data_IF_354440965495
#
_entry.id   IF_354440965495
#
_cell.length_a   1.000
_cell.length_b   1.000
_cell.length_c   1.000
_cell.angle_alpha   90.00
_cell.angle_beta   90.00
_cell.angle_gamma   90.00
#
_symmetry.space_group_name_H-M   'P 1'
#
loop_
_entity.id
_entity.type
_entity.pdbx_description
1 polymer ?
#
# COMPACT_ATOMS: atom_id res chain seq x y z
N UNK A 1 13.21 23.73 5.41
CA UNK A 1 12.08 23.74 4.29
C UNK A 1 11.94 22.42 4.13
N UNK A 2 10.37 22.23 4.92
CA UNK A 2 9.79 21.00 4.74
C UNK A 2 9.35 20.87 3.48
N UNK A 3 9.37 20.36 2.67
CA UNK A 3 9.17 20.37 1.34
C UNK A 3 8.36 19.03 0.91
N UNK A 4 7.74 18.35 1.65
CA UNK A 4 7.21 16.99 1.99
C UNK A 4 5.83 16.81 1.72
N UNK A 5 5.36 17.16 2.59
CA UNK A 5 3.31 17.43 2.92
C UNK A 5 2.64 18.31 1.69
N UNK A 6 2.88 19.80 1.34
CA UNK A 6 1.99 20.34 0.22
C UNK A 6 1.98 19.80 -0.91
N UNK A 7 3.08 18.82 -1.47
CA UNK A 7 2.95 18.19 -2.85
C UNK A 7 2.31 16.65 -2.61
N UNK A 8 1.85 16.21 -1.86
CA UNK A 8 0.80 15.03 -1.59
C UNK A 8 -0.19 15.39 -1.92
N UNK A 9 -0.74 16.66 -0.37
CA UNK A 9 -1.93 17.37 -0.44
C UNK A 9 -2.99 17.64 -1.90
N UNK A 10 -2.00 17.84 -3.12
CA UNK A 10 -2.34 18.17 -4.83
C UNK A 10 -2.66 17.15 -5.43
N UNK A 11 -2.26 15.71 -5.38
CA UNK A 11 -2.51 14.45 -5.72
C UNK A 11 -4.21 14.10 -5.50
N UNK A 12 -5.03 14.03 -6.72
CA UNK A 12 -6.13 13.44 -6.63
C UNK A 12 -5.73 11.94 -5.93
N UNK A 13 -6.52 11.72 -4.77
CA UNK A 13 -7.21 10.31 -3.94
C UNK A 13 -8.27 9.50 -4.64
N UNK A 14 -8.10 8.38 -4.76
CA UNK A 14 -8.99 7.40 -5.86
C UNK A 14 -9.47 6.77 -4.54
N UNK A 15 -10.31 6.34 -4.22
CA UNK A 15 -11.20 5.75 -2.94
C UNK A 15 -11.50 4.20 -3.94
N UNK A 16 -10.50 3.27 -3.06
CA UNK A 16 -10.55 2.24 -3.59
C UNK A 16 -11.22 0.74 -2.64
N UNK A 17 -11.31 -0.47 -3.53
CA UNK A 17 -11.82 -1.73 -2.13
C UNK A 17 -10.24 -2.32 -2.18
N UNK A 18 -10.35 -2.48 -1.25
CA UNK A 18 -9.17 -3.50 -0.43
C UNK A 18 -9.26 -4.72 0.55
N UNK A 19 -8.76 -5.94 0.51
CA UNK A 19 -9.57 -7.17 1.11
C UNK A 19 -9.35 -6.89 2.82
N UNK A 20 -8.12 -5.88 3.31
CA UNK A 20 -7.98 -5.58 4.22
C UNK A 20 -9.07 -5.04 5.11
N UNK A 21 -9.42 -4.17 4.52
CA UNK A 21 -11.04 -3.70 4.98
C UNK A 21 -11.68 -4.58 5.51
N UNK A 22 -12.34 -5.91 4.66
CA UNK A 22 -13.02 -6.75 5.45
C UNK A 22 -12.58 -7.50 6.50
N UNK A 23 -11.54 -7.40 6.92
CA UNK A 23 -10.48 -8.17 8.57
C UNK A 23 -10.94 -7.20 9.05
N UNK A 24 -10.63 -5.85 8.94
CA UNK A 24 -10.43 -5.02 10.21
C UNK A 24 -12.09 -4.58 10.58
N UNK A 25 -12.88 -4.70 9.76
CA UNK A 25 -14.29 -4.34 9.91
C UNK A 25 -14.94 -5.27 10.64
N UNK A 26 -14.07 -6.61 10.78
CA UNK A 26 -14.93 -8.10 11.34
C UNK A 26 -14.24 -8.05 12.37
N UNK A 27 -13.01 -7.52 13.14
CA UNK A 27 -11.60 -7.84 13.86
C UNK A 27 -11.92 -6.23 14.82
N UNK A 28 -12.27 -5.03 14.45
CA UNK A 28 -12.50 -4.19 15.56
C UNK A 28 -13.05 -3.60 15.64
N UNK A 29 -13.82 -3.72 17.09
CA UNK A 29 -15.25 -3.25 17.18
C UNK A 29 -15.35 -1.94 17.52
N UNK A 30 -16.71 -1.71 16.69
CA UNK A 30 -16.78 -0.07 17.13
C UNK A 30 -16.54 0.98 16.12
N UNK A 31 -15.55 0.40 15.21
CA UNK A 31 -15.25 0.89 13.88
C UNK A 31 -16.97 1.17 12.90
N UNK A 32 -16.36 2.33 13.24
CA UNK A 32 -18.10 2.85 12.47
C UNK A 32 -17.46 3.22 10.45
N UNK A 33 -16.41 3.35 10.76
CA UNK A 33 -15.94 3.77 8.57
C UNK A 33 -14.84 3.84 8.53
N UNK A 34 -14.41 2.54 7.58
CA UNK A 34 -12.93 2.29 7.14
C UNK A 34 -13.28 2.83 5.51
N UNK A 35 -12.21 3.37 5.06
CA UNK A 35 -12.02 3.84 3.77
C UNK A 35 -10.36 3.39 3.08
N UNK A 36 -9.90 2.99 2.29
CA UNK A 36 -8.73 3.14 1.61
C UNK A 36 -8.96 3.44 0.05
N UNK A 37 -7.44 4.49 0.28
CA UNK A 37 -7.46 5.49 -0.75
C UNK A 37 -5.94 5.01 -1.38
N UNK A 38 -5.58 5.20 -3.12
CA UNK A 38 -4.91 5.41 -3.05
C UNK A 38 -4.31 6.67 -4.32
N UNK A 39 -3.48 7.26 -4.47
CA UNK A 39 -3.01 8.31 -5.51
C UNK A 39 -2.22 7.21 -6.44
N UNK A 40 -2.19 8.29 -7.83
CA UNK A 40 -2.02 7.75 -9.06
C UNK A 40 -1.33 9.27 -9.59
N UNK A 41 0.17 8.49 -10.38
CA UNK A 41 0.78 9.84 -11.43
C UNK A 41 -0.58 10.05 -12.30
N UNK A 42 -0.37 11.04 -12.56
CA UNK A 42 -0.90 11.63 -13.95
C UNK A 42 -0.09 10.96 -15.20
N UNK A 43 1.06 10.58 -15.02
CA UNK A 43 0.96 9.51 -16.78
C UNK A 43 0.44 8.37 -16.80
N UNK A 44 0.73 7.56 -15.27
CA UNK A 44 -0.56 6.84 -15.06
C UNK A 44 -1.88 6.33 -15.61
N UNK A 45 -2.20 7.36 -15.42
CA UNK A 45 -3.67 7.76 -15.84
C UNK A 45 -4.26 7.86 -16.87
N UNK A 46 -3.01 8.73 -17.85
CA UNK A 46 -3.23 8.88 -18.80
C UNK A 46 -2.91 7.37 -19.94
N UNK A 47 -1.84 6.36 -19.73
CA UNK A 47 -1.92 5.52 -20.17
C UNK A 47 -2.60 4.63 -19.80
N UNK A 48 -3.37 4.60 -18.79
CA UNK A 48 -4.29 3.57 -18.33
C UNK A 48 -5.98 4.20 -19.06
N UNK A 49 -6.05 4.94 -19.12
CA UNK A 49 -7.09 5.74 -20.15
C UNK A 49 -7.07 5.30 -21.37
N UNK A 50 -6.12 5.83 -22.39
CA UNK A 50 -5.69 4.70 -23.30
C UNK A 50 -5.92 3.38 -23.84
N UNK A 51 -5.04 2.87 -22.89
CA UNK A 51 -5.43 1.49 -23.04
C UNK A 51 -6.91 1.07 -22.66
N UNK A 52 -7.59 1.67 -21.62
CA UNK A 52 -8.93 1.54 -21.91
C UNK A 52 -9.77 2.03 -22.92
N UNK A 53 -9.38 3.07 -23.50
CA UNK A 53 -9.94 3.32 -25.12
C UNK A 53 -10.29 2.49 -26.11
N UNK A 54 -8.58 1.60 -26.68
CA UNK A 54 -8.59 0.91 -27.32
C UNK A 54 -8.84 -0.23 -26.74
N UNK A 55 -8.73 -0.91 -25.63
CA UNK A 55 -9.72 -1.96 -25.05
C UNK A 55 -8.51 -2.93 -25.05
N UNK A 56 -7.63 -2.40 -24.53
CA UNK A 56 -6.24 -3.52 -24.50
C UNK A 56 -6.48 -3.95 -22.87
N UNK A 57 -7.56 -3.03 -21.76
CA UNK A 57 -8.21 -3.33 -20.70
C UNK A 57 -9.10 -5.06 -20.76
N UNK A 58 -9.75 -5.05 -21.34
CA UNK A 58 -10.93 -6.03 -22.16
C UNK A 58 -10.33 -7.72 -20.91
N UNK A 59 -11.25 -8.18 -20.39
CA UNK A 59 -10.93 -9.49 -20.10
C UNK A 59 -12.02 -10.47 -20.52
N UNK A 60 -12.63 -10.12 -21.14
CA UNK A 60 -13.70 -10.90 -22.26
C UNK A 60 -12.88 -11.04 -23.28
N UNK A 61 -12.66 -12.36 -24.11
CA UNK A 61 -12.20 -12.73 -25.07
C UNK A 61 -12.43 -11.96 -26.33
N UNK A 62 -11.22 -12.16 -27.24
CA UNK A 62 -11.71 -11.17 -28.64
C UNK A 62 -10.87 -12.31 -29.79
N UNK A 63 -11.78 -12.53 -30.79
CA UNK A 63 -11.42 -13.23 -32.04
C UNK A 63 -10.54 -12.44 -32.99
N UNK A 64 -9.39 -13.39 -33.00
CA UNK A 64 -8.02 -12.55 -33.64
C UNK A 64 -7.29 -13.68 -34.68
N UNK A 65 -7.55 -13.60 -36.07
CA UNK A 65 -6.65 -14.72 -37.19
C UNK A 65 -7.68 -15.89 -36.57
N UNK A 66 -8.60 -16.19 -36.62
CA UNK A 66 -9.21 -17.67 -35.97
C UNK A 66 -8.47 -18.17 -34.42
N UNK A 67 -8.26 -17.31 -33.20
CA UNK A 67 -7.83 -17.80 -31.93
C UNK A 67 -8.41 -16.63 -31.15
N UNK A 68 -8.56 -16.88 -30.16
CA UNK A 68 -9.55 -16.38 -29.12
C UNK A 68 -8.05 -15.51 -28.23
N UNK A 69 -8.10 -14.53 -27.96
CA UNK A 69 -7.31 -13.47 -27.33
C UNK A 69 -8.11 -12.49 -26.26
N UNK A 70 -7.50 -12.89 -24.94
CA UNK A 70 -7.50 -11.79 -23.88
C UNK A 70 -6.67 -10.98 -23.87
N UNK A 71 -7.39 -9.52 -24.53
CA UNK A 71 -6.80 -8.24 -24.50
C UNK A 71 -5.62 -8.15 -23.43
N UNK A 72 -6.33 -8.20 -22.02
CA UNK A 72 -5.63 -8.16 -20.58
C UNK A 72 -4.23 -8.85 -20.92
N UNK A 73 -4.72 -9.75 -20.88
CA UNK A 73 -3.10 -11.22 -20.89
C UNK A 73 -2.44 -10.78 -22.14
N UNK A 74 -2.54 -10.41 -23.13
CA UNK A 74 -1.77 -10.21 -24.10
C UNK A 74 -0.82 -8.56 -23.90
N UNK A 75 -1.85 -7.62 -22.88
CA UNK A 75 -0.80 -6.84 -22.61
C UNK A 75 0.36 -7.42 -21.49
N UNK A 76 -0.30 -7.63 -20.68
CA UNK A 76 0.29 -8.72 -19.73
C UNK A 76 1.76 -8.99 -20.13
N UNK A 77 1.89 -9.84 -21.31
CA UNK A 77 2.95 -10.22 -21.99
C UNK A 77 3.54 -9.56 -22.86
N UNK A 78 3.57 -8.22 -22.93
CA UNK A 78 4.11 -7.26 -23.57
C UNK A 78 4.90 -6.52 -22.63
N UNK A 79 4.56 -5.95 -21.38
CA UNK A 79 4.89 -5.31 -20.37
C UNK A 79 6.26 -5.91 -19.69
N UNK A 80 7.02 -5.10 -19.25
CA UNK A 80 8.17 -5.29 -18.61
C UNK A 80 8.07 -5.95 -17.61
N UNK A 81 8.82 -6.78 -17.00
CA UNK A 81 9.19 -7.51 -15.83
C UNK A 81 9.39 -6.40 -14.71
N UNK A 82 8.27 -6.13 -14.03
CA UNK A 82 8.56 -4.91 -12.76
C UNK A 82 9.41 -5.10 -11.93
N UNK A 83 10.31 -5.85 -11.46
CA UNK A 83 11.34 -6.23 -10.94
C UNK A 83 12.56 -5.57 -11.74
N UNK A 84 12.60 -5.48 -13.02
CA UNK A 84 13.48 -5.09 -14.12
C UNK A 84 12.96 -3.04 -13.95
N UNK A 85 12.40 -3.17 -13.35
CA UNK A 85 12.21 -1.23 -13.28
C UNK A 85 12.78 -0.41 -11.66
N UNK A 86 13.48 -1.19 -11.37
CA UNK A 86 14.07 -0.77 -9.98
C UNK A 86 15.14 0.08 -9.82
N UNK A 87 16.03 -0.03 -11.47
CA UNK A 87 16.66 0.72 -10.91
C UNK A 87 16.84 2.19 -11.38
N UNK A 88 15.45 2.57 -12.15
CA UNK A 88 14.86 3.71 -13.14
C UNK A 88 13.93 4.19 -12.03
N UNK A 89 13.13 3.18 -11.06
CA UNK A 89 12.16 4.21 -10.11
C UNK A 89 12.52 5.13 -9.55
N UNK A 90 12.06 6.24 -9.56
CA UNK A 90 12.47 7.70 -8.21
C UNK A 90 11.19 7.84 -7.74
N UNK A 91 11.56 8.54 -6.67
CA UNK A 91 10.50 9.52 -5.91
C UNK A 91 10.06 8.11 -4.48
N UNK A 92 9.17 8.39 -4.08
CA UNK A 92 8.80 7.78 -2.78
C UNK A 92 7.47 7.15 -2.42
N UNK A 93 7.24 6.22 -2.10
CA UNK A 93 6.36 6.07 -1.11
C UNK A 93 5.52 6.43 0.40
N UNK A 94 4.54 6.78 0.03
CA UNK A 94 4.01 7.29 1.79
C UNK A 94 2.65 5.89 1.92
N UNK A 95 2.74 5.79 2.81
CA UNK A 95 1.93 4.59 3.52
C UNK A 95 1.66 4.69 4.85
N UNK A 96 -0.18 4.94 5.52
CA UNK A 96 -0.10 5.50 6.70
C UNK A 96 -1.99 4.94 6.32
N UNK A 97 -2.75 5.54 8.12
CA UNK A 97 -3.54 5.27 8.86
C UNK A 97 -3.76 6.82 9.57
N UNK A 98 -5.18 7.15 8.78
CA UNK A 98 -5.66 8.22 9.43
C UNK A 98 -6.53 7.71 10.68
N UNK A 99 -6.45 8.05 11.78
CA UNK A 99 -7.78 7.64 12.69
C UNK A 99 -8.29 8.85 13.64
N UNK A 100 -10.00 8.54 13.07
CA UNK A 100 -10.47 9.57 13.95
C UNK A 100 -11.41 9.04 14.89
N UNK A 101 -11.15 9.58 16.17
CA UNK A 101 -12.67 9.34 17.37
C UNK A 101 -12.53 10.11 18.49
N UNK A 102 -13.00 9.43 19.49
CA UNK A 102 -12.78 9.63 20.55
C UNK A 102 -11.68 8.77 21.88
N UNK A 103 -10.77 9.62 22.41
CA UNK A 103 -10.35 9.31 23.35
C UNK A 103 -10.43 10.11 24.61
N UNK A 104 -10.46 9.57 25.90
CA UNK A 104 -10.86 10.56 26.55
C UNK A 104 -11.55 11.74 27.16
N UNK A 105 -12.72 10.99 25.98
CA UNK A 105 -14.29 12.05 25.71
C UNK A 105 -13.82 13.68 24.58
N UNK A 106 -12.61 13.16 24.25
CA UNK A 106 -12.25 14.57 23.30
C UNK A 106 -12.08 13.71 21.79
N UNK A 107 -12.37 14.68 20.98
CA UNK A 107 -11.84 13.98 19.62
C UNK A 107 -10.90 13.68 19.07
N UNK A 108 -10.24 13.04 18.63
CA UNK A 108 -8.91 12.96 18.62
C UNK A 108 -8.58 12.49 17.17
N UNK A 109 -7.30 12.92 16.37
CA UNK A 109 -7.27 12.54 15.27
C UNK A 109 -5.68 12.41 15.02
N UNK A 110 -5.22 11.67 14.58
CA UNK A 110 -3.79 10.74 14.49
C UNK A 110 -3.62 10.00 13.27
N UNK A 111 -1.79 10.51 12.48
CA UNK A 111 -1.84 10.00 11.10
C UNK A 111 -0.79 9.62 11.91
N UNK A 112 -0.57 7.94 11.27
CA UNK A 112 0.52 7.33 11.14
C UNK A 112 1.32 6.74 9.70
N UNK A 113 2.30 7.03 9.71
CA UNK A 113 2.62 6.45 8.91
C UNK A 113 4.14 6.57 8.64
N UNK A 114 4.61 5.91 7.16
CA UNK A 114 6.17 6.00 6.71
C UNK A 114 5.94 6.25 5.71
N UNK A 115 7.52 7.02 4.98
CA UNK A 115 8.15 7.15 3.84
C UNK A 115 9.48 6.35 3.53
N UNK A 116 8.92 6.13 2.19
CA UNK A 116 10.43 4.93 2.07
C UNK A 116 10.79 5.50 0.55
N UNK A 117 11.84 5.40 0.62
CA UNK A 117 12.29 6.11 -0.85
C UNK A 117 12.56 4.89 -1.97
N UNK A 118 12.52 4.84 -3.16
CA UNK A 118 12.56 3.86 -4.19
C UNK A 118 14.22 3.78 -4.67
N UNK A 119 14.76 4.34 -4.65
CA UNK A 119 16.32 4.10 -4.55
C UNK A 119 17.12 4.33 -3.41
N UNK A 120 16.45 4.12 -2.41
CA UNK A 120 17.30 3.50 -1.35
C UNK A 120 17.22 2.95 -0.90
N UNK A 121 16.12 1.99 -1.27
CA UNK A 121 15.61 0.62 -1.05
C UNK A 121 16.34 -0.13 -1.57
N UNK A 122 16.41 0.79 -3.50
CA UNK A 122 16.79 -0.07 -4.43
C UNK A 122 18.74 -0.71 -4.35
N UNK A 123 19.08 0.01 -3.13
CA UNK A 123 20.39 0.29 -2.91
C UNK A 123 20.81 -0.97 -1.96
N UNK A 124 19.72 -0.64 -1.13
CA UNK A 124 19.78 -2.03 -0.05
C UNK A 124 19.83 -3.26 -0.73
N UNK A 125 18.85 -3.96 -1.08
CA UNK A 125 18.23 -5.07 -1.50
C UNK A 125 18.01 -4.92 -2.84
N UNK A 126 18.04 -4.46 -4.12
CA UNK A 126 18.13 -4.89 -5.29
C UNK A 126 16.73 -4.58 -5.62
N UNK A 127 15.41 -3.84 -4.78
CA UNK A 127 14.28 -3.80 -5.01
C UNK A 127 13.59 -2.35 -4.59
N UNK A 128 12.82 -2.15 -5.54
CA UNK A 128 12.51 -0.82 -5.18
C UNK A 128 10.95 -0.52 -3.64
N UNK A 129 10.74 0.69 -3.59
CA UNK A 129 10.57 0.68 -2.56
C UNK A 129 8.94 -0.03 -1.61
N UNK A 130 7.90 -0.67 -3.04
CA UNK A 130 6.88 -1.08 -3.45
C UNK A 130 7.04 -2.59 -2.54
N UNK A 131 8.35 -3.22 -3.33
CA UNK A 131 8.70 -4.13 -2.83
C UNK A 131 9.32 -4.51 -1.56
N UNK A 132 10.12 -3.28 -1.27
CA UNK A 132 10.01 -3.29 0.15
C UNK A 132 9.20 -3.34 1.07
N UNK A 133 8.43 -2.37 1.29
CA UNK A 133 6.83 -1.97 1.83
C UNK A 133 6.24 -3.07 2.02
N UNK A 134 6.20 -4.89 1.27
CA UNK A 134 5.73 -5.61 1.02
C UNK A 134 6.59 -6.48 1.85
N UNK A 135 7.80 -6.57 1.32
CA UNK A 135 8.48 -7.90 1.68
C UNK A 135 9.00 -7.70 3.67
N UNK A 136 9.29 -6.08 3.87
CA UNK A 136 9.94 -6.31 5.47
C UNK A 136 8.64 -6.40 6.45
N UNK A 137 7.45 -6.12 5.81
CA UNK A 137 6.13 -6.48 6.92
C UNK A 137 5.89 -8.31 7.17
N UNK A 138 6.06 -8.76 5.64
CA UNK A 138 5.94 -10.03 5.53
C UNK A 138 7.22 -10.68 6.71
N UNK A 139 8.69 -10.41 6.18
CA UNK A 139 9.58 -10.94 6.90
C UNK A 139 9.29 -10.51 8.76
N UNK A 140 8.86 -9.67 9.38
CA UNK A 140 8.62 -9.55 10.07
C UNK A 140 7.71 -10.12 11.31
N UNK A 141 6.67 -10.52 10.39
CA UNK A 141 5.06 -11.54 10.77
C UNK A 141 5.52 -12.97 10.77
N UNK A 142 6.45 -13.31 9.98
CA UNK A 142 7.08 -14.31 9.73
C UNK A 142 8.55 -14.63 11.19
N UNK A 143 8.94 -13.50 11.22
CA UNK A 143 10.01 -13.67 12.56
C UNK A 143 9.27 -13.47 13.83
N UNK A 144 8.62 -12.79 13.95
CA UNK A 144 7.47 -12.88 15.17
C UNK A 144 6.85 -14.03 15.75
N UNK A 145 6.39 -14.57 14.32
CA UNK A 145 5.60 -16.15 14.69
C UNK A 145 7.29 -17.18 14.78
N UNK A 146 7.70 -17.42 14.58
CA UNK A 146 9.08 -18.20 14.40
C UNK A 146 9.67 -17.74 15.88
N UNK A 147 9.75 -16.66 16.75
CA UNK A 147 9.89 -16.49 17.53
C UNK A 147 8.71 -16.35 19.12
N UNK A 148 7.79 -17.06 18.20
CA UNK A 148 6.47 -17.28 19.35
C UNK A 148 6.17 -16.11 19.95
N UNK A 149 6.21 -14.93 19.45
CA UNK A 149 5.61 -14.03 20.25
C UNK A 149 3.80 -13.68 19.55
N UNK A 150 4.10 -13.85 18.05
CA UNK A 150 2.65 -14.43 17.22
C UNK A 150 2.52 -16.00 17.09
N UNK A 151 2.13 -16.60 18.26
CA UNK A 151 1.79 -18.11 18.60
C UNK A 151 0.47 -18.11 18.85
N UNK A 152 -0.38 -18.46 18.08
CA UNK A 152 -2.09 -18.51 18.46
C UNK A 152 -2.08 -20.14 17.18
N UNK A 153 -3.00 -21.47 17.53
CA UNK A 153 -2.78 -22.14 16.13
C UNK A 153 -4.40 -21.84 15.69
N UNK A 154 -4.03 -21.92 14.73
CA UNK A 154 -5.15 -21.57 13.46
C UNK A 154 -4.81 -21.15 12.32
N UNK A 155 -5.28 -20.07 11.51
CA UNK A 155 -5.43 -19.20 10.37
C UNK A 155 -5.87 -18.12 11.13
N UNK A 156 -5.21 -17.05 10.56
CA UNK A 156 -5.58 -15.73 11.36
C UNK A 156 -5.34 -14.43 10.78
N UNK A 157 -5.43 -13.51 10.40
CA UNK A 157 -5.14 -11.95 10.17
C UNK A 157 -4.11 -11.30 10.96
N UNK A 158 -3.27 -10.65 10.50
CA UNK A 158 -2.45 -9.40 11.50
C UNK A 158 -3.10 -8.81 12.08
N UNK A 159 -4.22 -8.30 11.91
CA UNK A 159 -5.07 -7.38 12.79
C UNK A 159 -5.56 -8.04 14.33
N UNK A 160 -5.44 -9.56 14.22
CA UNK A 160 -5.73 -10.52 15.58
C UNK A 160 -4.88 -10.37 16.55
N UNK A 161 -3.62 -10.01 16.24
CA UNK A 161 -2.44 -10.35 17.40
C UNK A 161 -1.92 -8.96 17.85
N UNK A 162 -1.14 -8.83 18.78
CA UNK A 162 -0.49 -7.77 19.36
C UNK A 162 0.22 -6.98 18.33
N UNK A 163 0.22 -5.99 17.84
CA UNK A 163 0.50 -4.87 17.14
C UNK A 163 1.89 -4.64 17.34
N UNK A 164 2.46 -4.48 18.87
CA UNK A 164 3.56 -3.51 19.93
C UNK A 164 4.69 -4.39 19.22
N UNK A 165 4.91 -5.74 19.30
CA UNK A 165 6.17 -6.49 18.87
C UNK A 165 6.28 -5.92 17.23
N UNK A 166 5.44 -5.92 16.72
CA UNK A 166 5.57 -5.89 15.10
C UNK A 166 5.70 -4.25 14.79
N UNK A 167 4.97 -3.35 15.26
CA UNK A 167 5.20 -2.01 15.20
C UNK A 167 7.07 -1.66 15.61
N UNK A 168 7.37 -2.14 17.13
CA UNK A 168 8.99 -1.54 16.96
C UNK A 168 9.94 -2.54 16.01
N UNK A 169 9.38 -3.69 15.59
CA UNK A 169 9.59 -4.39 14.84
C UNK A 169 10.21 -3.19 13.24
N UNK A 170 8.76 -2.86 12.52
CA UNK A 170 8.91 -2.21 11.86
C UNK A 170 10.33 -0.73 11.48
N UNK A 171 10.18 -0.25 12.83
CA UNK A 171 11.55 0.67 13.54
C UNK A 171 13.19 0.02 13.14
N UNK A 172 12.74 -0.63 13.46
CA UNK A 172 14.56 -1.60 13.34
C UNK A 172 14.60 -2.30 12.16
N UNK A 173 13.82 -2.44 11.50
CA UNK A 173 14.06 -3.21 9.99
C UNK A 173 13.40 -2.32 9.09
N UNK A 174 14.41 -0.88 8.87
CA UNK A 174 13.91 -0.11 7.92
C UNK A 174 12.68 0.56 7.12
N UNK A 175 11.89 -0.15 8.02
CA UNK A 175 9.98 0.65 7.98
C UNK A 175 9.74 1.65 9.24
N UNK A 176 10.70 2.39 8.97
CA UNK A 176 10.55 3.69 10.71
C UNK A 176 9.33 4.67 10.61
N UNK A 177 8.15 4.38 11.20
CA UNK A 177 6.66 4.78 11.70
C UNK A 177 6.68 6.33 12.31
N UNK A 178 5.91 7.39 11.73
CA UNK A 178 5.84 8.75 12.77
C UNK A 178 4.87 8.78 12.76
N UNK A 179 4.43 9.28 14.19
CA UNK A 179 2.84 9.67 14.37
C UNK A 179 2.84 11.21 14.30
N UNK A 180 1.86 11.66 13.89
CA UNK A 180 1.75 13.27 13.97
C UNK A 180 -0.28 13.24 14.50
N UNK A 181 0.05 13.65 15.55
CA UNK A 181 -1.28 13.74 16.93
C UNK A 181 -2.09 14.90 15.80
N UNK A 182 -1.66 15.94 15.20
CA UNK A 182 -2.58 16.61 15.17
C UNK A 182 -2.54 16.99 12.96
N UNK A 183 -3.08 16.03 12.46
CA UNK A 183 -2.65 16.18 11.08
C UNK A 183 -3.84 17.06 10.33
N UNK A 184 -3.07 17.87 9.50
CA UNK A 184 -4.04 19.02 8.60
C UNK A 184 -4.48 17.87 7.46
N UNK A 185 -5.49 17.93 7.63
CA UNK A 185 -6.17 17.24 6.09
C UNK A 185 -6.93 18.56 5.60
N UNK A 186 -6.49 18.22 4.04
CA UNK A 186 -6.99 19.25 3.61
C UNK A 186 -8.66 18.63 2.84
N UNK A 187 -9.18 19.18 2.34
CA UNK A 187 -10.36 18.56 2.12
C UNK A 187 -10.71 19.21 0.30
#
# INVERSE_FOLDING_TARGET
MSRGLGDVYKRQMYLLHHEEIEALAANIPHVKRIRFFMTFGQSYLTHMKCLENVGMLRTDPVEFNGQEIVPIQFLKALLPDPASLGPRTVGKTNIGCIFTGIKDGKEKKVYIYNVCDHQECYREVGSQAISYTTGVPAMIGTMLVAKGLWNKPGVFTTDEFDPDPYMDALNKYGLPWVVDENPVLVD
#
